data_IF_624641206991
#
_entry.id   IF_624641206991
#
_cell.length_a   1.000
_cell.length_b   1.000
_cell.length_c   1.000
_cell.angle_alpha   90.00
_cell.angle_beta   90.00
_cell.angle_gamma   90.00
#
_symmetry.space_group_name_H-M   'P 1'
#
loop_
_entity.id
_entity.type
_entity.pdbx_description
1 polymer ?
#
# COMPACT_ATOMS: atom_id res chain seq x y z
N UNK A 1 11.37 29.82 8.99
CA UNK A 1 12.55 28.56 8.93
C UNK A 1 11.06 27.53 8.71
N UNK A 2 10.87 27.29 6.60
CA UNK A 2 10.49 26.37 6.30
C UNK A 2 10.68 24.97 6.93
N UNK A 3 9.81 24.22 7.45
CA UNK A 3 9.76 22.66 7.74
C UNK A 3 10.48 22.16 7.13
N UNK A 4 11.30 21.16 7.08
CA UNK A 4 10.87 20.15 5.63
C UNK A 4 10.17 19.31 5.59
N UNK A 5 9.73 19.27 4.42
CA UNK A 5 8.50 17.99 4.49
C UNK A 5 9.22 16.78 3.81
N UNK A 6 8.84 15.87 4.77
CA UNK A 6 10.16 14.18 4.16
C UNK A 6 9.11 13.06 3.59
N UNK A 7 8.69 12.85 2.22
CA UNK A 7 7.75 12.15 1.69
C UNK A 7 8.65 10.79 1.06
N UNK A 8 7.72 9.63 1.72
CA UNK A 8 8.62 8.40 1.86
C UNK A 8 7.71 7.34 1.42
N UNK A 9 8.53 6.44 0.70
CA UNK A 9 7.42 5.16 -0.04
C UNK A 9 6.90 4.61 1.27
N UNK A 10 6.26 3.44 0.79
CA UNK A 10 5.51 2.30 1.42
C UNK A 10 6.78 1.45 2.41
N UNK A 11 8.23 1.15 1.89
CA UNK A 11 9.18 0.36 2.10
C UNK A 11 9.38 1.10 3.04
N UNK A 12 9.76 2.36 3.50
CA UNK A 12 10.24 3.17 5.08
C UNK A 12 9.57 2.88 6.17
N UNK A 13 8.15 2.68 6.06
CA UNK A 13 6.96 2.37 7.07
C UNK A 13 7.14 1.47 8.29
N UNK A 14 7.91 1.42 9.43
CA UNK A 14 7.53 0.75 10.45
C UNK A 14 7.47 1.88 11.67
N UNK A 15 7.31 1.36 12.63
CA UNK A 15 6.68 2.23 13.93
C UNK A 15 7.55 2.93 14.32
N UNK A 16 8.74 2.17 14.25
CA UNK A 16 9.92 3.07 14.79
C UNK A 16 10.34 4.01 14.01
N UNK A 17 10.97 3.94 12.67
CA UNK A 17 10.78 5.19 11.80
C UNK A 17 9.76 6.18 12.31
N UNK A 18 8.73 5.85 12.21
CA UNK A 18 7.35 6.98 12.46
C UNK A 18 8.20 7.54 13.61
N UNK A 19 8.47 7.27 14.66
CA UNK A 19 8.07 7.43 16.37
C UNK A 19 9.52 8.16 16.34
N UNK A 20 10.29 7.55 15.31
CA UNK A 20 12.01 8.47 15.20
C UNK A 20 11.88 9.84 14.09
N UNK A 21 10.99 9.89 13.44
CA UNK A 21 10.27 11.20 13.12
C UNK A 21 10.27 11.96 13.80
N UNK A 22 8.50 11.72 14.36
CA UNK A 22 8.21 12.55 15.25
C UNK A 22 8.99 12.67 16.24
N UNK A 23 9.93 12.16 17.16
CA UNK A 23 10.97 12.80 18.22
C UNK A 23 11.81 13.74 17.29
N UNK A 24 12.07 13.72 16.18
CA UNK A 24 13.15 14.65 15.41
C UNK A 24 12.08 16.46 15.17
N UNK A 25 10.77 16.23 15.25
CA UNK A 25 9.88 17.16 15.12
C UNK A 25 9.71 17.13 13.23
N UNK A 26 9.85 16.01 12.45
CA UNK A 26 9.76 16.30 11.09
C UNK A 26 8.85 15.99 10.66
N UNK A 27 8.45 16.79 9.46
CA UNK A 27 7.20 16.86 9.17
C UNK A 27 7.06 15.73 7.93
N UNK A 28 6.19 14.84 7.69
CA UNK A 28 6.10 13.49 6.77
C UNK A 28 4.98 13.15 6.36
N UNK A 29 4.85 12.67 5.16
CA UNK A 29 3.93 12.17 3.97
C UNK A 29 4.30 10.44 3.64
N UNK A 30 3.40 9.17 4.26
CA UNK A 30 4.09 8.33 3.48
C UNK A 30 3.13 7.48 3.19
N UNK A 31 3.52 6.78 2.19
CA UNK A 31 2.51 5.55 1.50
C UNK A 31 2.74 4.21 2.05
N UNK A 32 1.20 4.09 2.99
CA UNK A 32 1.12 2.83 4.15
C UNK A 32 0.75 1.80 3.30
N UNK A 33 1.22 0.30 3.48
CA UNK A 33 0.37 -0.68 2.69
C UNK A 33 -1.45 -1.22 3.90
N UNK A 34 -2.08 -1.41 2.78
CA UNK A 34 -3.59 -1.67 2.46
C UNK A 34 -3.75 -3.06 3.89
N UNK A 35 -2.63 -3.50 3.94
CA UNK A 35 -2.92 -4.83 4.42
C UNK A 35 -2.63 -4.70 6.25
N UNK A 36 -1.91 -3.28 6.62
CA UNK A 36 -1.75 -2.74 7.68
C UNK A 36 -3.38 -2.53 8.64
N UNK A 37 -2.97 -3.36 9.92
CA UNK A 37 -4.29 -3.62 11.05
C UNK A 37 -5.05 -2.33 10.94
N UNK A 38 -4.24 -1.22 11.18
CA UNK A 38 -4.40 0.48 11.05
C UNK A 38 -5.43 0.66 9.88
N UNK A 39 -4.85 0.37 9.04
CA UNK A 39 -5.48 0.72 7.51
C UNK A 39 -6.74 0.15 7.18
N UNK A 40 -6.29 -1.23 8.16
CA UNK A 40 -7.89 -1.97 7.16
C UNK A 40 -8.87 -1.44 8.04
N UNK A 41 -8.71 -1.32 9.54
CA UNK A 41 -10.06 -1.38 10.14
C UNK A 41 -10.34 0.10 9.50
N UNK A 42 -9.54 1.23 9.36
CA UNK A 42 -10.33 2.44 8.92
C UNK A 42 -11.23 2.17 7.24
N UNK A 43 -10.49 1.48 6.82
CA UNK A 43 -11.01 0.82 5.38
C UNK A 43 -12.35 -0.01 5.28
N UNK A 44 -12.28 -0.59 6.72
CA UNK A 44 -13.33 -1.15 6.51
C UNK A 44 -15.09 -0.38 7.63
N UNK A 45 -14.45 0.23 8.21
CA UNK A 45 -15.33 1.46 8.52
C UNK A 45 -16.17 2.49 7.37
N UNK A 46 -15.02 2.55 6.51
CA UNK A 46 -15.43 3.37 4.69
C UNK A 46 -15.77 2.72 3.48
N UNK A 47 -15.44 1.33 3.76
CA UNK A 47 -15.07 0.86 2.58
C UNK A 47 -16.77 0.96 1.42
N UNK A 48 -17.73 0.60 2.15
CA UNK A 48 -19.34 0.68 1.26
C UNK A 48 -19.64 2.02 1.00
N UNK A 49 -18.98 3.13 1.74
CA UNK A 49 -19.14 4.33 1.43
C UNK A 49 -18.50 4.96 0.91
N UNK A 50 -17.06 4.40 0.69
CA UNK A 50 -15.98 5.31 0.71
C UNK A 50 -16.52 5.26 -1.60
N UNK A 51 -16.92 4.80 -1.98
CA UNK A 51 -16.82 4.54 -3.75
C UNK A 51 -18.49 5.01 -3.79
N UNK A 52 -19.03 6.25 -3.47
CA UNK A 52 -20.41 6.92 -4.03
C UNK A 52 -20.01 8.36 -4.21
N UNK A 53 -20.90 8.97 -4.69
CA UNK A 53 -20.51 10.38 -5.05
C UNK A 53 -19.86 11.51 -4.20
N UNK A 54 -20.54 11.16 -2.75
CA UNK A 54 -20.02 12.14 -2.08
C UNK A 54 -18.34 12.42 -1.78
N UNK A 55 -17.89 11.33 -2.06
CA UNK A 55 -16.34 11.62 -1.67
C UNK A 55 -15.35 11.44 -3.17
N UNK A 56 -16.00 11.34 -4.11
CA UNK A 56 -15.66 11.74 -5.85
C UNK A 56 -15.20 13.08 -5.71
N UNK A 57 -13.76 12.82 -6.00
CA UNK A 57 -13.07 14.05 -6.54
C UNK A 57 -13.21 13.56 -8.65
N UNK A 58 -13.24 14.97 -9.46
CA UNK A 58 -13.61 14.56 -10.59
C UNK A 58 -11.99 15.29 -11.19
N UNK A 59 -11.41 15.89 -10.78
CA UNK A 59 -9.94 16.25 -10.99
C UNK A 59 -9.05 14.88 -10.66
N UNK A 60 -9.05 14.33 -10.15
CA UNK A 60 -7.97 13.32 -9.76
C UNK A 60 -9.00 11.93 -10.47
N UNK A 61 -10.07 11.43 -10.37
CA UNK A 61 -11.18 10.76 -10.43
C UNK A 61 -11.17 9.79 -9.97
N UNK A 62 -11.01 9.64 -8.79
CA UNK A 62 -11.27 8.93 -7.45
C UNK A 62 -11.73 9.27 -6.94
N UNK A 63 -11.83 8.69 -5.37
CA UNK A 63 -12.91 8.58 -4.43
C UNK A 63 -11.56 8.86 -3.18
N UNK A 64 -11.86 9.84 -2.05
CA UNK A 64 -10.64 10.21 -1.04
C UNK A 64 -11.61 10.46 0.59
N UNK A 65 -11.38 10.08 1.22
CA UNK A 65 -11.47 10.63 2.83
C UNK A 65 -10.48 10.66 3.67
N UNK A 66 -10.57 11.34 4.79
CA UNK A 66 -9.54 11.16 5.79
C UNK A 66 -9.84 10.96 7.31
N UNK A 67 -9.47 10.47 7.87
CA UNK A 67 -9.22 10.06 9.43
C UNK A 67 -8.26 10.51 9.87
N UNK A 68 -8.23 11.13 11.38
CA UNK A 68 -8.16 11.47 12.49
C UNK A 68 -7.39 10.36 13.10
N UNK A 69 -6.37 9.90 13.59
CA UNK A 69 -5.39 8.86 14.28
C UNK A 69 -4.88 9.41 15.78
N UNK A 70 -5.06 9.03 16.37
CA UNK A 70 -4.35 9.31 17.89
C UNK A 70 -2.70 7.91 17.44
N UNK A 71 -1.92 9.06 17.17
CA UNK A 71 -0.77 7.56 17.60
C UNK A 71 -0.30 7.74 18.58
N UNK A 72 0.03 6.80 19.14
CA UNK A 72 1.34 6.23 20.52
C UNK A 72 2.24 6.34 20.32
N UNK A 73 3.17 7.28 21.24
CA UNK A 73 4.56 7.17 21.08
C UNK A 73 5.33 7.22 22.20
N UNK A 74 5.98 6.23 22.49
CA UNK A 74 6.98 6.27 23.77
C UNK A 74 8.35 7.44 24.08
N UNK A 75 8.72 8.01 24.64
CA UNK A 75 10.09 8.86 24.88
C UNK A 75 10.65 8.09 25.67
N UNK A 76 12.19 8.19 25.39
CA UNK A 76 12.88 8.09 26.87
C UNK A 76 13.58 9.18 26.68
N UNK A 77 13.79 10.02 28.06
CA UNK A 77 13.77 11.15 28.48
C UNK A 77 15.69 10.49 28.58
N UNK A 78 16.69 11.20 27.56
CA UNK A 78 18.15 10.69 28.09
C UNK A 78 18.84 11.09 28.84
N UNK A 79 18.03 12.43 30.09
CA UNK A 79 18.66 12.66 31.39
C UNK A 79 17.94 12.26 32.48
N UNK A 80 17.01 11.41 32.77
CA UNK A 80 16.36 10.85 33.79
C UNK A 80 15.63 9.49 33.61
N UNK A 81 16.20 9.05 32.48
CA UNK A 81 16.27 7.35 32.58
C UNK A 81 14.57 7.44 32.08
N UNK A 82 13.64 8.56 32.36
CA UNK A 82 11.69 8.34 32.66
C UNK A 82 11.29 7.84 30.97
N UNK A 83 10.54 7.13 31.16
CA UNK A 83 9.36 6.86 29.36
C UNK A 83 8.47 7.72 29.54
N UNK A 84 8.42 8.75 28.87
CA UNK A 84 7.14 9.89 28.29
C UNK A 84 6.47 9.08 27.46
N UNK A 85 4.98 8.74 27.98
CA UNK A 85 4.37 8.24 26.54
C UNK A 85 3.04 9.52 26.46
N UNK A 86 2.65 9.07 25.61
CA UNK A 86 1.40 10.14 24.76
C UNK A 86 0.93 10.01 23.59
N UNK A 87 -0.07 10.46 23.00
CA UNK A 87 -0.54 10.43 21.51
C UNK A 87 -0.25 10.98 20.85
N UNK A 88 0.27 11.19 19.50
CA UNK A 88 0.20 12.49 18.41
C UNK A 88 -0.98 11.94 17.63
N UNK A 89 -1.42 13.55 16.90
CA UNK A 89 -2.88 13.29 16.17
C UNK A 89 -1.59 13.56 15.09
N UNK A 90 -2.37 12.22 14.05
CA UNK A 90 -1.83 11.88 12.60
C UNK A 90 -2.99 11.94 11.78
N UNK A 91 -3.08 12.18 10.73
CA UNK A 91 -4.12 11.97 9.04
C UNK A 91 -3.92 10.84 8.46
N UNK A 92 -4.59 9.80 8.60
CA UNK A 92 -4.30 8.53 7.63
C UNK A 92 -5.61 8.74 6.30
N UNK A 93 -5.41 9.35 5.14
CA UNK A 93 -5.72 9.48 4.31
C UNK A 93 -5.74 8.00 3.26
N UNK A 94 -7.28 8.29 3.58
CA UNK A 94 -7.75 6.95 2.37
C UNK A 94 -8.19 7.13 0.82
N UNK A 95 -7.93 5.90 -0.31
CA UNK A 95 -8.23 6.13 -1.35
C UNK A 95 -9.12 5.21 -1.97
N UNK A 96 -9.68 5.17 -2.80
CA UNK A 96 -10.19 4.59 -4.01
C UNK A 96 -10.52 4.96 -5.14
N UNK A 97 -9.77 4.02 -6.43
CA UNK A 97 -9.41 4.07 -7.80
C UNK A 97 -10.16 2.87 -8.46
N UNK A 98 -10.76 3.58 -9.18
CA UNK A 98 -11.73 2.81 -9.78
C UNK A 98 -10.67 2.14 -11.50
N UNK A 99 -10.02 2.41 -11.95
CA UNK A 99 -9.35 2.40 -13.16
C UNK A 99 -8.02 1.71 -12.41
N UNK A 100 -7.82 1.35 -11.06
CA UNK A 100 -6.75 0.61 -10.39
C UNK A 100 -7.33 -0.80 -10.01
N UNK A 101 -8.23 -0.51 -9.37
CA UNK A 101 -9.22 -1.51 -9.00
C UNK A 101 -9.38 -2.72 -10.62
N UNK A 102 -9.95 -2.38 -11.31
CA UNK A 102 -9.74 -3.34 -12.67
C UNK A 102 -8.31 -3.69 -12.97
N UNK A 103 -7.26 -2.43 -12.76
CA UNK A 103 -6.05 -3.07 -13.16
C UNK A 103 -5.47 -4.26 -12.12
N UNK A 104 -5.77 -4.24 -10.94
CA UNK A 104 -5.04 -4.98 -10.08
C UNK A 104 -5.96 -6.44 -10.21
N UNK A 105 -7.04 -6.15 -10.19
CA UNK A 105 -7.53 -7.67 -10.88
C UNK A 105 -7.53 -8.36 -12.11
N UNK A 106 -7.82 -7.57 -12.80
CA UNK A 106 -6.84 -8.16 -14.22
C UNK A 106 -5.30 -8.85 -14.45
N UNK A 107 -5.19 -8.21 -13.93
CA UNK A 107 -3.34 -8.91 -13.53
C UNK A 107 -3.52 -9.75 -12.29
N UNK A 108 -4.51 -9.68 -11.24
CA UNK A 108 -4.51 -10.73 -10.43
C UNK A 108 -5.32 -12.17 -11.10
N UNK A 109 -5.96 -11.95 -11.82
CA UNK A 109 -6.78 -13.18 -12.55
C UNK A 109 -5.81 -13.55 -13.68
N UNK A 110 -4.77 -13.06 -13.97
CA UNK A 110 -3.87 -13.67 -15.08
C UNK A 110 -2.53 -14.25 -14.37
N UNK A 111 -2.75 -13.93 -12.86
CA UNK A 111 -1.48 -14.72 -12.21
C UNK A 111 -2.30 -16.00 -12.04
N UNK A 112 -3.58 -15.88 -11.56
CA UNK A 112 -4.12 -17.57 -10.51
C UNK A 112 -4.89 -18.03 -12.33
N UNK A 113 -4.46 -17.66 -13.12
CA UNK A 113 -4.55 -18.59 -14.64
C UNK A 113 -3.57 -19.30 -15.07
N UNK A 114 -2.54 -18.33 -14.65
CA UNK A 114 -0.60 -19.12 -14.76
C UNK A 114 -0.53 -20.19 -13.83
N UNK A 115 -1.00 -19.86 -12.65
CA UNK A 115 -0.69 -21.10 -11.68
C UNK A 115 -1.62 -21.92 -11.83
N UNK A 116 -3.29 -21.73 -11.82
CA UNK A 116 -4.13 -23.03 -12.17
C UNK A 116 -3.04 -24.06 -13.62
N UNK A 117 -2.46 -23.14 -15.09
CA UNK A 117 -2.43 -23.74 -15.72
C UNK A 117 -1.31 -24.90 -15.60
N UNK A 118 0.15 -24.09 -14.90
CA UNK A 118 1.53 -24.98 -14.38
C UNK A 118 0.99 -26.19 -13.40
N UNK A 119 -0.10 -25.88 -12.27
CA UNK A 119 -0.82 -27.20 -11.80
C UNK A 119 -0.98 -28.16 -12.69
N UNK A 120 -1.89 -27.96 -13.49
CA UNK A 120 -2.78 -28.58 -14.40
C UNK A 120 -1.51 -29.58 -15.23
N UNK A 121 -0.53 -28.99 -15.80
CA UNK A 121 0.24 -29.52 -16.76
C UNK A 121 1.53 -29.93 -15.86
N UNK A 122 1.66 -30.03 -14.46
CA UNK A 122 2.65 -30.73 -14.06
C UNK A 122 3.94 -29.88 -13.74
N UNK A 123 3.91 -29.06 -14.11
CA UNK A 123 4.99 -28.05 -14.61
C UNK A 123 4.72 -26.92 -13.52
N UNK A 124 5.43 -27.17 -12.15
CA UNK A 124 5.44 -26.28 -11.21
C UNK A 124 7.35 -24.98 -11.39
N UNK A 125 6.69 -23.79 -11.02
CA UNK A 125 7.75 -22.86 -11.16
C UNK A 125 7.96 -22.87 -9.59
N UNK A 126 9.25 -22.77 -8.94
CA UNK A 126 9.31 -22.72 -7.38
C UNK A 126 8.99 -22.06 -6.89
N UNK A 127 9.25 -20.68 -7.68
CA UNK A 127 8.77 -19.24 -7.30
C UNK A 127 7.69 -19.04 -6.65
N UNK A 128 6.80 -20.03 -7.45
CA UNK A 128 5.09 -19.77 -7.08
C UNK A 128 4.87 -20.70 -5.96
N UNK A 129 5.53 -21.57 -5.67
CA UNK A 129 5.14 -22.44 -4.57
C UNK A 129 4.29 -22.27 -3.51
N UNK A 130 4.81 -20.74 -3.11
CA UNK A 130 3.83 -20.56 -1.86
C UNK A 130 2.49 -19.96 -2.26
N UNK A 131 2.18 -19.42 -3.42
CA UNK A 131 0.70 -19.14 -4.52
C UNK A 131 0.18 -19.99 -4.66
N UNK A 132 0.90 -20.93 -5.05
CA UNK A 132 -0.02 -22.73 -5.20
C UNK A 132 -1.09 -23.22 -4.04
N UNK A 133 0.23 -22.74 -3.15
CA UNK A 133 -0.40 -23.43 -1.56
C UNK A 133 -1.18 -22.34 -0.75
N UNK A 134 -1.41 -21.23 -1.08
CA UNK A 134 -2.36 -19.75 -1.08
C UNK A 134 -3.65 -20.08 -1.55
N UNK A 135 -3.29 -20.03 -2.88
CA UNK A 135 -4.35 -19.85 -3.55
C UNK A 135 -5.17 -21.30 -3.86
N UNK A 136 -5.04 -22.65 -4.20
CA UNK A 136 -5.33 -23.58 -4.27
C UNK A 136 -5.28 -24.94 -3.56
N UNK A 137 -6.11 -25.50 -3.80
CA UNK A 137 -5.83 -27.27 -2.95
C UNK A 137 -5.91 -28.22 -4.25
N UNK A 138 -5.15 -28.86 -3.83
CA UNK A 138 -4.44 -30.11 -5.33
C UNK A 138 -4.78 -31.23 -4.66
N UNK A 139 -5.39 -32.09 -5.40
CA UNK A 139 -6.23 -33.24 -4.78
C UNK A 139 -5.84 -33.93 -5.92
N UNK A 140 -4.44 -35.20 -6.22
CA UNK A 140 -4.67 -36.37 -7.06
C UNK A 140 -4.58 -37.58 -6.63
N UNK A 141 -5.51 -38.05 -7.60
CA UNK A 141 -6.25 -39.24 -7.34
C UNK A 141 -5.91 -40.21 -8.66
N UNK A 142 -5.16 -41.77 -8.35
CA UNK A 142 -5.34 -42.35 -9.74
C UNK A 142 -6.16 -42.19 -10.94
N UNK A 143 -7.49 -42.22 -10.15
CA UNK A 143 -8.41 -42.24 -11.55
C UNK A 143 -8.92 -41.14 -12.08
N UNK A 144 -8.64 -40.19 -11.32
CA UNK A 144 -9.67 -38.56 -11.95
C UNK A 144 -8.26 -37.73 -11.86
N UNK A 145 -7.07 -37.57 -12.07
CA UNK A 145 -6.19 -37.44 -12.22
C UNK A 145 -5.91 -36.09 -11.12
N UNK A 146 -5.23 -34.87 -11.66
CA UNK A 146 -5.35 -33.81 -10.54
C UNK A 146 -6.67 -32.88 -10.56
N UNK A 147 -7.20 -32.59 -9.41
CA UNK A 147 -8.20 -31.80 -9.56
C UNK A 147 -7.67 -30.32 -8.32
N UNK A 148 -8.34 -29.09 -9.05
CA UNK A 148 -7.68 -28.22 -8.13
C UNK A 148 -8.74 -27.71 -7.84
N UNK A 149 -9.06 -26.90 -6.56
CA UNK A 149 -9.79 -26.24 -5.79
C UNK A 149 -9.11 -24.98 -5.66
N UNK A 150 -9.74 -23.89 -6.14
CA UNK A 150 -9.43 -22.01 -5.25
C UNK A 150 -9.92 -22.33 -3.94
N UNK A 151 -9.42 -21.44 -3.26
CA UNK A 151 -9.31 -21.16 -2.09
C UNK A 151 -9.71 -19.87 -2.05
N UNK A 152 -11.34 -19.96 -2.31
CA UNK A 152 -11.85 -18.46 -2.51
C UNK A 152 -11.90 -17.98 -1.27
N UNK A 153 -11.67 -18.21 -0.23
CA UNK A 153 -11.41 -16.92 1.06
C UNK A 153 -10.40 -16.39 1.19
N UNK A 154 -9.38 -17.20 0.64
CA UNK A 154 -8.21 -16.27 0.31
C UNK A 154 -8.08 -15.60 -0.91
N UNK A 155 -8.50 -15.65 -2.18
CA UNK A 155 -8.64 -14.50 -3.30
C UNK A 155 -9.35 -13.33 -2.73
N UNK A 156 -10.51 -13.61 -2.01
CA UNK A 156 -12.17 -12.37 -1.66
C UNK A 156 -10.97 -11.67 -0.76
N UNK A 157 -9.90 -12.37 0.29
CA UNK A 157 -9.12 -11.16 1.43
C UNK A 157 -7.97 -10.54 0.37
N UNK A 158 -7.45 -10.58 -1.17
CA UNK A 158 -6.77 -9.71 -1.50
C UNK A 158 -7.67 -8.97 -2.34
N UNK A 159 -8.79 -9.72 -3.19
CA UNK A 159 -9.70 -8.63 -4.28
C UNK A 159 -10.52 -7.53 -3.16
N UNK A 160 -10.75 -7.51 -2.10
CA UNK A 160 -11.08 -6.55 -1.03
C UNK A 160 -10.47 -5.26 -0.89
N UNK A 161 -9.03 -5.12 -1.12
CA UNK A 161 -8.51 -4.29 -0.97
C UNK A 161 -7.59 -3.54 -2.58
N UNK A 162 -8.80 -4.34 -3.76
CA UNK A 162 -8.24 -3.54 -5.27
C UNK A 162 -8.58 -2.19 -5.13
N UNK A 163 -7.98 -1.33 -5.62
CA UNK A 163 -7.83 0.67 -6.11
C UNK A 163 -8.12 0.80 -4.61
N UNK A 164 -7.93 0.64 -3.18
CA UNK A 164 -7.50 1.15 -2.17
C UNK A 164 -6.08 1.57 -2.12
N UNK A 165 -5.91 2.26 -1.95
CA UNK A 165 -4.48 2.65 -1.14
C UNK A 165 -4.52 3.81 -0.35
N UNK A 166 -3.04 4.31 0.69
CA UNK A 166 -3.50 4.70 1.66
C UNK A 166 -2.04 5.73 2.14
N UNK A 167 -2.08 7.17 2.78
CA UNK A 167 -1.46 7.65 2.89
C UNK A 167 -1.26 8.50 4.52
N UNK A 168 0.12 8.37 5.10
CA UNK A 168 -0.09 8.70 6.39
C UNK A 168 0.55 9.96 6.86
N UNK A 169 0.26 10.92 7.21
CA UNK A 169 0.63 11.72 7.52
C UNK A 169 0.81 13.03 8.90
N UNK A 170 1.76 13.41 9.44
CA UNK A 170 1.45 14.31 10.21
C UNK A 170 0.93 16.09 10.50
N UNK A 171 0.89 16.39 9.33
CA UNK A 171 0.91 17.49 8.91
C UNK A 171 -0.61 17.73 7.94
N UNK A 172 -0.61 16.97 6.70
CA UNK A 172 -1.53 17.80 6.11
C UNK A 172 -2.49 17.08 6.07
N UNK A 173 -3.76 17.54 6.13
CA UNK A 173 -5.38 17.15 7.04
C UNK A 173 -6.40 16.81 5.71
N UNK A 174 -5.78 17.22 4.51
CA UNK A 174 -6.37 17.35 3.31
C UNK A 174 -6.18 16.01 2.63
N UNK A 175 -7.07 15.38 2.37
CA UNK A 175 -6.64 13.90 1.31
C UNK A 175 -6.09 14.81 0.08
N UNK A 176 -6.64 15.65 -0.69
CA UNK A 176 -6.26 15.95 -2.46
C UNK A 176 -4.62 16.49 -1.95
N UNK A 177 -4.67 17.57 -0.92
CA UNK A 177 -3.40 18.06 -0.95
C UNK A 177 -2.08 16.93 -0.54
N UNK A 178 -2.28 16.04 0.33
CA UNK A 178 -1.55 15.03 0.50
C UNK A 178 -1.31 14.00 -0.83
N UNK A 179 -2.26 13.57 -1.15
CA UNK A 179 -2.08 13.15 -2.74
C UNK A 179 -1.54 13.97 -4.07
N UNK A 180 -1.49 15.10 -4.23
CA UNK A 180 -1.12 16.45 -5.07
C UNK A 180 0.41 16.11 -4.33
N UNK A 181 0.84 16.38 -3.40
CA UNK A 181 2.23 16.51 -2.90
C UNK A 181 2.70 14.89 -3.41
N UNK A 182 2.42 14.02 -3.09
CA UNK A 182 2.65 12.84 -2.96
C UNK A 182 3.32 12.68 -4.55
N UNK A 183 2.25 12.75 -4.97
CA UNK A 183 2.51 12.63 -6.81
C UNK A 183 3.81 13.41 -7.64
N UNK A 184 4.13 14.37 -6.86
CA UNK A 184 5.29 15.08 -7.39
C UNK A 184 6.07 14.24 -6.51
N UNK A 185 6.89 14.08 -5.76
CA UNK A 185 7.54 12.58 -6.02
C UNK A 185 7.95 12.01 -6.72
N UNK A 186 6.93 11.07 -7.35
CA UNK A 186 7.22 10.28 -8.62
C UNK A 186 7.38 11.08 -10.04
N UNK A 187 6.99 12.29 -9.92
CA UNK A 187 7.57 13.19 -11.12
C UNK A 187 8.94 13.32 -11.17
N UNK A 188 9.35 13.61 -9.64
CA UNK A 188 10.98 14.33 -9.44
C UNK A 188 11.28 12.74 -9.78
N UNK A 189 11.24 11.82 -9.22
CA UNK A 189 12.34 10.25 -9.48
C UNK A 189 12.18 10.02 -10.87
N UNK A 190 11.09 10.03 -11.74
CA UNK A 190 10.92 9.80 -13.26
C UNK A 190 11.87 10.47 -13.81
N UNK A 191 11.95 11.72 -13.50
CA UNK A 191 12.84 13.21 -14.08
C UNK A 191 14.15 12.53 -13.57
N UNK A 192 14.77 12.44 -12.55
CA UNK A 192 16.07 11.76 -12.25
C UNK A 192 16.87 10.16 -13.25
N UNK A 193 15.41 9.47 -12.69
CA UNK A 193 15.28 8.41 -13.88
C UNK A 193 16.15 8.32 -14.88
N UNK A 194 14.89 8.81 -16.06
CA UNK A 194 15.59 9.43 -17.39
C UNK A 194 16.80 10.40 -18.07
N UNK A 195 17.22 11.50 -16.53
CA UNK A 195 18.46 11.94 -16.72
C UNK A 195 19.47 10.92 -16.12
N UNK A 196 19.72 10.02 -15.45
CA UNK A 196 20.98 9.08 -15.23
C UNK A 196 20.62 8.05 -16.46
N UNK A 197 19.67 7.11 -17.43
CA UNK A 197 19.72 7.00 -18.66
C UNK A 197 19.98 7.42 -19.40
N UNK A 198 20.35 8.87 -19.66
CA UNK A 198 20.46 9.86 -20.94
C UNK A 198 21.77 10.01 -20.27
N UNK A 199 22.56 10.32 -19.10
CA UNK A 199 23.68 10.10 -19.06
C UNK A 199 24.69 9.17 -19.16
N UNK A 200 23.82 7.78 -18.69
CA UNK A 200 24.52 6.59 -18.66
C UNK A 200 24.98 6.23 -20.45
N UNK A 201 23.94 6.45 -20.96
CA UNK A 201 23.87 6.31 -22.81
C UNK A 201 25.25 7.07 -23.36
N UNK A 202 25.26 8.15 -22.97
CA UNK A 202 26.37 9.19 -23.52
C UNK A 202 28.24 8.75 -22.51
N UNK A 203 27.86 7.77 -21.70
CA UNK A 203 29.03 7.17 -21.52
C UNK A 203 29.69 6.22 -22.38
N UNK A 204 28.96 5.58 -23.02
CA UNK A 204 29.01 4.19 -23.85
C UNK A 204 28.95 4.67 -25.07
N UNK A 205 29.17 5.87 -25.80
CA UNK A 205 29.40 6.39 -26.85
C UNK A 205 30.83 7.33 -27.16
#
# INVERSE_FOLDING_TARGET
IEKVKIILDRGFYSEDNINGLLSHHYKFLISVKTSLRLVQTMLDEVRESLPTRQYYNSNFRLYCTSRTIAWPYEERKARLGEVESGTRRMYLHLYYDDERAMEERTAFNILLDSLEAELKEGIRNPEHETLYQKYYEVTQTPVRGVTLNSKQKAIDKVERNYGYFALLSNESKDPLEALTIYRTKDLVEKAIGNLKERLSARREG
#
